data_IF_532129903275
#
_entry.id   IF_532129903275
#
_cell.length_a   1.000
_cell.length_b   1.000
_cell.length_c   1.000
_cell.angle_alpha   90.00
_cell.angle_beta   90.00
_cell.angle_gamma   90.00
#
_symmetry.space_group_name_H-M   'P 1'
#
loop_
_entity.id
_entity.type
_entity.pdbx_description
1 polymer ?
#
# COMPACT_ATOMS: atom_id res chain seq x y z
N UNK A 1 1.67 0.41 20.27
CA UNK A 1 1.37 -0.72 18.66
C UNK A 1 2.06 -2.37 19.12
N UNK A 2 3.10 -2.47 19.71
CA UNK A 2 3.75 -3.15 21.03
C UNK A 2 2.58 -4.02 21.51
N UNK A 3 1.65 -3.78 22.21
CA UNK A 3 0.74 -3.96 23.47
C UNK A 3 -0.74 -5.01 22.57
N UNK A 4 -0.79 -4.68 21.57
CA UNK A 4 -2.20 -5.36 20.50
C UNK A 4 -1.65 -6.36 19.89
N UNK A 5 -0.45 -6.62 19.35
CA UNK A 5 0.07 -7.80 18.70
C UNK A 5 0.13 -8.83 19.79
N UNK A 6 0.98 -8.02 21.19
CA UNK A 6 1.27 -9.28 22.52
C UNK A 6 -0.45 -9.88 22.93
N UNK A 7 -1.49 -8.98 23.55
CA UNK A 7 -2.47 -9.46 23.28
C UNK A 7 -2.78 -10.61 22.81
N UNK A 8 -3.14 -10.25 21.38
CA UNK A 8 -3.63 -10.93 20.48
C UNK A 8 -3.09 -12.18 20.33
N UNK A 9 -1.75 -12.80 20.87
CA UNK A 9 -0.63 -13.76 20.79
C UNK A 9 -0.83 -14.55 22.19
N UNK A 10 -1.48 -14.10 23.26
CA UNK A 10 -1.38 -14.43 24.27
C UNK A 10 -2.93 -15.16 24.87
N UNK A 11 -3.61 -14.80 24.14
CA UNK A 11 -5.03 -15.35 24.02
C UNK A 11 -5.38 -17.24 23.62
N UNK A 12 -6.14 -17.86 24.27
CA UNK A 12 -6.18 -19.31 24.33
C UNK A 12 -7.50 -19.34 22.78
N UNK A 13 -6.86 -19.82 21.69
CA UNK A 13 -7.01 -20.49 20.78
C UNK A 13 -7.93 -21.60 20.95
N UNK A 14 -8.90 -21.91 19.90
CA UNK A 14 -9.35 -23.29 19.95
C UNK A 14 -8.50 -24.58 19.81
N UNK A 15 -8.88 -25.54 20.26
CA UNK A 15 -8.44 -26.85 20.36
C UNK A 15 -8.00 -27.00 18.43
N UNK A 16 -6.90 -27.07 18.12
CA UNK A 16 -6.43 -27.87 16.62
C UNK A 16 -6.44 -29.93 16.09
N UNK A 17 -7.38 -29.58 15.85
CA UNK A 17 -7.36 -31.44 15.03
C UNK A 17 -6.21 -31.29 13.97
N UNK A 18 -5.92 -32.71 13.42
CA UNK A 18 -5.52 -32.87 12.41
C UNK A 18 -5.75 -33.94 11.79
N UNK A 19 -5.98 -33.77 10.47
CA UNK A 19 -6.46 -34.74 9.51
C UNK A 19 -5.90 -34.65 7.95
N UNK A 20 -5.57 -35.51 7.45
CA UNK A 20 -5.06 -35.61 5.85
C UNK A 20 -3.78 -34.60 5.94
N UNK A 21 -2.87 -34.96 6.70
CA UNK A 21 -1.52 -33.89 6.93
C UNK A 21 -1.86 -32.57 6.59
N UNK A 22 -3.04 -31.83 7.33
CA UNK A 22 -3.77 -30.67 7.39
C UNK A 22 -4.57 -30.62 8.65
N UNK A 23 -3.84 -29.02 9.49
CA UNK A 23 -4.43 -28.76 10.39
C UNK A 23 -5.78 -28.02 10.36
N UNK A 24 -6.52 -27.93 11.53
CA UNK A 24 -8.07 -27.25 11.95
C UNK A 24 -8.23 -26.76 12.75
N UNK A 25 -8.71 -25.94 12.91
CA UNK A 25 -9.50 -25.25 14.56
C UNK A 25 -10.90 -26.26 14.43
N UNK A 26 -11.29 -26.53 15.55
CA UNK A 26 -12.44 -26.43 16.06
C UNK A 26 -12.98 -25.27 16.40
N UNK A 27 -13.79 -24.60 14.94
CA UNK A 27 -14.30 -23.20 15.31
C UNK A 27 -15.73 -23.13 16.41
N UNK A 28 -15.49 -22.21 17.39
CA UNK A 28 -16.52 -22.09 18.40
C UNK A 28 -17.73 -21.93 17.73
N UNK A 29 -17.58 -20.12 16.66
CA UNK A 29 -19.12 -19.47 16.71
C UNK A 29 -19.38 -20.01 14.99
N UNK A 30 -18.72 -20.89 14.14
CA UNK A 30 -19.21 -21.63 13.04
C UNK A 30 -19.41 -23.21 13.33
N UNK A 31 -19.11 -23.13 14.37
CA UNK A 31 -19.47 -24.97 14.64
C UNK A 31 -19.05 -26.00 13.97
N UNK A 32 -17.96 -25.66 13.52
CA UNK A 32 -17.58 -27.08 12.22
C UNK A 32 -16.10 -27.05 12.22
N UNK A 33 -15.13 -27.73 11.58
CA UNK A 33 -13.92 -28.03 11.84
C UNK A 33 -13.56 -26.70 10.25
N UNK A 34 -12.66 -25.84 10.98
CA UNK A 34 -11.92 -25.22 9.26
C UNK A 34 -10.90 -24.98 9.35
N UNK A 35 -10.09 -24.88 8.18
CA UNK A 35 -8.30 -24.81 7.79
C UNK A 35 -7.81 -23.66 8.34
N UNK A 36 -6.70 -24.16 9.22
CA UNK A 36 -5.46 -23.61 10.20
C UNK A 36 -5.04 -23.10 8.69
N UNK A 37 -5.43 -21.70 8.21
CA UNK A 37 -4.40 -20.82 7.45
C UNK A 37 -3.89 -20.22 8.14
N UNK A 38 -2.92 -19.10 7.92
CA UNK A 38 -2.18 -17.93 8.90
C UNK A 38 -3.36 -16.50 8.71
N UNK A 39 -4.34 -16.45 7.83
CA UNK A 39 -5.46 -15.48 8.02
C UNK A 39 -6.17 -16.12 8.84
N UNK A 40 -6.68 -17.57 9.06
CA UNK A 40 -7.99 -18.14 9.67
C UNK A 40 -7.23 -17.95 11.15
N UNK A 41 -5.68 -18.13 11.53
CA UNK A 41 -5.33 -18.09 12.91
C UNK A 41 -5.46 -16.67 13.48
N UNK A 42 -5.08 -15.31 12.49
CA UNK A 42 -5.42 -13.96 13.07
C UNK A 42 -6.97 -13.85 13.35
N UNK A 43 -7.78 -14.52 12.37
CA UNK A 43 -9.48 -14.50 12.65
C UNK A 43 -9.52 -15.51 13.97
N UNK A 44 -9.34 -16.12 14.36
CA UNK A 44 -9.38 -16.85 15.17
C UNK A 44 -8.94 -16.25 16.57
N UNK A 45 -7.87 -15.02 16.46
CA UNK A 45 -7.39 -14.32 17.52
C UNK A 45 -8.28 -13.29 17.38
N UNK A 46 -9.00 -12.17 16.50
CA UNK A 46 -9.51 -11.52 16.93
C UNK A 46 -11.02 -11.85 17.37
N UNK A 47 -11.37 -13.06 17.04
CA UNK A 47 -12.36 -13.54 18.02
C UNK A 47 -12.96 -13.66 19.13
N UNK A 48 -11.31 -14.02 19.82
CA UNK A 48 -10.97 -14.49 21.26
C UNK A 48 -10.85 -13.17 21.81
N UNK A 49 -10.16 -11.94 21.25
CA UNK A 49 -10.12 -10.41 21.73
C UNK A 49 -11.66 -9.40 21.73
N UNK A 50 -12.74 -10.15 20.94
CA UNK A 50 -13.64 -9.76 21.05
C UNK A 50 -14.93 -9.96 21.99
N UNK A 51 -14.29 -11.56 22.46
CA UNK A 51 -15.55 -12.11 23.29
C UNK A 51 -14.55 -11.50 24.93
N UNK A 52 -13.17 -11.68 24.64
CA UNK A 52 -12.46 -11.56 26.37
C UNK A 52 -11.87 -10.17 26.27
N UNK A 53 -11.67 -9.55 25.37
CA UNK A 53 -11.39 -8.07 25.69
C UNK A 53 -12.43 -7.04 25.87
N UNK A 54 -13.07 -7.04 24.88
CA UNK A 54 -14.54 -6.13 24.24
C UNK A 54 -15.87 -6.25 24.76
N UNK A 55 -15.75 -7.97 25.50
CA UNK A 55 -17.04 -8.24 26.64
C UNK A 55 -18.41 -7.90 25.34
N UNK A 56 -18.06 -8.49 24.01
CA UNK A 56 -18.95 -8.51 22.85
C UNK A 56 -19.79 -10.01 23.18
N UNK A 57 -21.26 -10.01 23.19
CA UNK A 57 -21.78 -10.88 23.47
C UNK A 57 -21.11 -12.56 21.84
N UNK A 58 -21.59 -13.69 21.98
CA UNK A 58 -20.85 -14.47 21.03
C UNK A 58 -21.97 -14.23 20.15
N UNK A 59 -23.04 -14.41 20.67
CA UNK A 59 -24.81 -14.28 19.62
C UNK A 59 -24.58 -12.85 18.59
N UNK A 60 -23.93 -11.99 18.70
CA UNK A 60 -23.62 -10.75 18.79
C UNK A 60 -22.46 -10.86 17.69
N UNK A 61 -21.59 -11.67 17.38
CA UNK A 61 -21.06 -12.20 16.61
C UNK A 61 -21.29 -12.79 15.24
N UNK A 62 -21.00 -12.63 14.00
CA UNK A 62 -20.92 -13.41 13.17
C UNK A 62 -20.12 -13.18 12.52
N UNK A 63 -19.46 -14.80 11.50
CA UNK A 63 -18.32 -14.59 11.04
C UNK A 63 -18.48 -15.55 9.21
N UNK A 64 -17.86 -15.43 8.52
CA UNK A 64 -18.32 -15.79 7.20
C UNK A 64 -18.91 -15.27 6.66
N UNK A 65 -19.06 -13.94 7.27
CA UNK A 65 -21.14 -13.62 7.10
C UNK A 65 -21.17 -13.47 5.47
N UNK A 66 -22.48 -13.48 4.68
CA UNK A 66 -22.33 -13.14 3.51
C UNK A 66 -23.62 -11.16 3.68
N UNK A 67 -23.07 -10.60 2.92
CA UNK A 67 -23.66 -8.85 3.09
C UNK A 67 -24.78 -9.12 2.92
N UNK A 68 -25.49 -10.25 1.66
CA UNK A 68 -27.26 -9.98 1.67
C UNK A 68 -27.87 -10.92 3.03
N UNK A 69 -26.99 -10.95 3.77
CA UNK A 69 -28.43 -11.35 5.11
C UNK A 69 -28.54 -10.12 5.48
N UNK A 70 -28.40 -8.98 5.19
CA UNK A 70 -28.51 -7.30 5.62
C UNK A 70 -29.17 -7.42 4.54
N UNK A 71 -29.87 -7.67 3.27
CA UNK A 71 -30.17 -7.16 2.49
C UNK A 71 -29.93 -5.97 1.12
N UNK A 72 -28.31 -6.12 1.17
CA UNK A 72 -27.61 -5.61 0.70
C UNK A 72 -27.61 -6.57 -0.84
N UNK A 73 -27.47 -6.00 -2.13
CA UNK A 73 -27.37 -7.24 -3.73
C UNK A 73 -25.31 -7.43 -3.45
N UNK A 74 -24.98 -8.43 -2.58
CA UNK A 74 -23.92 -8.41 -3.07
C UNK A 74 -23.78 -9.35 -2.37
N UNK A 75 -22.77 -10.72 -3.27
CA UNK A 75 -22.38 -12.29 -2.75
C UNK A 75 -21.12 -12.13 -1.85
N UNK A 76 -20.31 -11.34 -1.72
CA UNK A 76 -19.19 -10.82 -0.69
C UNK A 76 -19.64 -11.35 0.26
N UNK A 77 -18.51 -11.58 0.93
CA UNK A 77 -18.98 -11.83 2.64
C UNK A 77 -18.03 -10.93 3.30
N UNK A 78 -18.12 -10.42 4.62
CA UNK A 78 -17.25 -10.23 5.73
C UNK A 78 -16.78 -11.25 6.79
N UNK A 79 -15.23 -10.74 6.96
CA UNK A 79 -14.87 -11.82 7.91
C UNK A 79 -15.29 -12.36 9.11
N UNK A 80 -16.06 -10.94 9.61
CA UNK A 80 -16.90 -10.63 11.17
C UNK A 80 -17.26 -9.22 10.86
N UNK A 81 -18.42 -9.75 11.62
CA UNK A 81 -19.84 -8.69 11.56
C UNK A 81 -20.05 -8.89 13.24
N UNK A 82 -19.56 -7.44 13.76
CA UNK A 82 -20.60 -7.15 15.25
C UNK A 82 -22.07 -7.01 15.39
N UNK A 83 -22.60 -7.11 15.55
CA UNK A 83 -24.47 -6.48 15.66
C UNK A 83 -24.66 -6.15 16.78
N UNK A 84 -25.44 -5.28 16.89
CA UNK A 84 -26.42 -4.99 17.88
C UNK A 84 -27.64 -5.02 17.82
N UNK A 85 -28.90 -5.25 18.73
CA UNK A 85 -30.12 -5.32 18.79
C UNK A 85 -30.43 -3.50 19.07
N UNK A 86 -31.04 -3.33 17.49
CA UNK A 86 -31.75 -2.18 17.60
C UNK A 86 -33.73 -2.19 18.00
N UNK A 87 -33.38 -1.63 19.26
CA UNK A 87 -34.90 -1.87 20.46
C UNK A 87 -35.63 -0.93 19.45
N UNK A 88 -35.57 -0.06 18.70
CA UNK A 88 -36.58 0.79 17.81
C UNK A 88 -37.02 -0.15 17.04
N UNK A 89 -36.67 -0.94 16.29
CA UNK A 89 -36.95 -1.79 14.86
C UNK A 89 -37.17 -3.12 15.03
N UNK A 90 -37.07 -3.60 16.40
CA UNK A 90 -37.05 -5.11 16.85
C UNK A 90 -35.94 -6.03 16.03
N UNK A 91 -34.89 -5.66 15.23
CA UNK A 91 -33.88 -6.41 14.40
C UNK A 91 -32.61 -5.94 15.08
N UNK A 92 -31.67 -6.89 14.30
CA UNK A 92 -30.55 -7.09 14.47
C UNK A 92 -29.86 -5.93 13.58
N UNK A 93 -28.82 -5.49 13.62
CA UNK A 93 -28.29 -4.54 12.51
C UNK A 93 -26.79 -4.34 12.47
N UNK A 94 -25.60 -4.77 11.81
CA UNK A 94 -24.19 -4.20 11.87
C UNK A 94 -23.87 -3.13 12.91
N UNK A 95 -22.66 -3.11 13.97
CA UNK A 95 -22.16 -2.51 14.55
C UNK A 95 -21.07 -2.24 14.17
N UNK A 96 -20.15 -3.37 14.12
CA UNK A 96 -18.68 -2.85 13.26
C UNK A 96 -18.59 -3.85 12.44
N UNK A 97 -17.77 -3.92 11.44
CA UNK A 97 -17.16 -4.56 10.14
C UNK A 97 -15.77 -4.98 10.35
N UNK A 98 -15.06 -6.00 10.80
CA UNK A 98 -13.85 -6.22 10.74
C UNK A 98 -13.44 -7.09 9.56
N UNK A 99 -12.52 -6.98 9.41
CA UNK A 99 -11.58 -7.73 8.34
C UNK A 99 -10.04 -8.18 8.39
N UNK A 100 -9.96 -9.46 8.32
CA UNK A 100 -8.37 -10.14 8.70
C UNK A 100 -7.42 -10.41 7.41
N UNK A 101 -6.76 -10.47 8.03
CA UNK A 101 -5.60 -10.67 6.55
C UNK A 101 -4.41 -11.71 7.38
N UNK A 102 -3.93 -12.01 6.63
CA UNK A 102 -2.89 -13.28 7.11
C UNK A 102 -1.65 -12.35 7.94
N UNK A 103 -0.57 -12.61 8.12
CA UNK A 103 0.41 -11.50 8.83
C UNK A 103 1.23 -11.15 7.62
N UNK A 104 1.29 -12.30 6.99
CA UNK A 104 2.24 -11.69 5.59
C UNK A 104 2.19 -10.40 5.16
N UNK A 105 0.68 -10.32 5.10
CA UNK A 105 -0.29 -9.29 4.27
C UNK A 105 -0.32 -7.65 4.74
N UNK A 106 0.32 -6.75 4.11
CA UNK A 106 0.27 -5.28 4.81
C UNK A 106 -1.10 -5.09 4.60
N UNK A 107 -1.37 -4.26 5.51
CA UNK A 107 -2.77 -3.25 5.30
C UNK A 107 -2.50 -2.42 4.83
N UNK A 108 -2.73 -2.34 3.69
CA UNK A 108 -2.84 -0.92 2.73
C UNK A 108 -4.29 -0.52 2.18
N UNK A 109 -4.08 0.38 1.22
CA UNK A 109 -5.39 0.99 0.80
C UNK A 109 -6.73 -0.14 0.43
N UNK A 110 -6.30 -1.15 -0.22
CA UNK A 110 -7.23 -2.16 -0.68
C UNK A 110 -8.31 -2.91 0.49
N UNK A 111 -7.66 -2.76 1.66
CA UNK A 111 -7.75 -3.89 2.56
C UNK A 111 -8.91 -2.85 3.11
N UNK A 112 -8.44 -1.64 3.31
CA UNK A 112 -9.16 -0.17 4.41
C UNK A 112 -10.16 -0.14 2.96
N UNK A 113 -9.99 0.20 2.15
CA UNK A 113 -11.69 0.83 1.21
C UNK A 113 -12.64 -0.39 1.32
N UNK A 114 -11.74 -1.68 0.89
CA UNK A 114 -12.95 -3.10 1.09
C UNK A 114 -13.67 -3.13 2.73
N UNK A 115 -13.20 -2.73 3.73
CA UNK A 115 -13.66 -2.72 4.73
C UNK A 115 -14.85 -1.47 4.96
N UNK A 116 -14.17 -0.11 4.47
CA UNK A 116 -15.22 0.95 4.41
C UNK A 116 -16.33 0.47 3.46
N UNK A 117 -16.03 -0.03 2.15
CA UNK A 117 -16.96 -0.59 0.85
C UNK A 117 -18.21 -1.26 1.87
N UNK A 118 -18.00 -2.63 3.10
CA UNK A 118 -18.86 -3.47 3.67
C UNK A 118 -19.49 -2.46 4.47
N UNK A 119 -18.70 -1.54 5.57
CA UNK A 119 -19.23 -1.01 6.32
C UNK A 119 -20.49 0.11 6.07
N UNK A 120 -20.10 1.33 4.64
CA UNK A 120 -21.09 1.82 4.18
C UNK A 120 -22.62 1.07 3.57
N UNK A 121 -21.99 0.09 2.66
CA UNK A 121 -23.47 -0.61 2.93
C UNK A 121 -24.09 -1.57 3.59
N UNK A 122 -23.48 -1.51 4.88
CA UNK A 122 -24.67 -2.04 6.37
C UNK A 122 -24.49 -1.15 6.91
N UNK A 123 -24.15 0.43 6.81
CA UNK A 123 -24.53 1.24 7.73
C UNK A 123 -23.48 0.85 9.31
N UNK A 124 -22.71 0.12 9.15
CA UNK A 124 -21.60 -0.08 10.55
C UNK A 124 -21.23 1.12 11.02
N UNK A 125 -21.46 1.52 12.39
CA UNK A 125 -20.56 2.79 12.99
C UNK A 125 -19.31 2.58 13.19
N UNK A 126 -18.32 1.26 13.13
CA UNK A 126 -17.18 1.28 13.08
C UNK A 126 -16.69 0.29 12.33
N UNK A 127 -15.27 0.18 12.02
CA UNK A 127 -14.44 -0.73 11.10
C UNK A 127 -13.08 -1.29 12.09
N UNK A 128 -12.73 -2.43 11.68
CA UNK A 128 -11.90 -2.71 12.02
C UNK A 128 -10.53 -3.60 11.05
N UNK A 129 -9.71 -3.38 11.01
CA UNK A 129 -8.87 -4.14 9.34
C UNK A 129 -7.33 -4.49 10.77
N UNK A 130 -7.02 -5.93 10.29
CA UNK A 130 -5.59 -6.29 10.86
C UNK A 130 -5.13 -7.31 10.17
N UNK A 131 -3.92 -7.62 10.28
CA UNK A 131 -3.24 -8.85 10.16
C UNK A 131 -2.88 -9.18 11.39
N UNK A 132 -2.87 -9.19 12.61
CA UNK A 132 -2.16 -9.53 13.75
C UNK A 132 -1.18 -8.67 14.08
N UNK A 133 -0.40 -8.01 13.27
CA UNK A 133 0.66 -7.31 13.39
C UNK A 133 0.01 -6.00 13.87
N UNK A 134 -0.58 -5.13 13.19
CA UNK A 134 -1.13 -3.75 12.76
C UNK A 134 -2.23 -4.18 12.66
N UNK A 135 -2.94 -2.70 13.48
CA UNK A 135 -4.52 -3.08 13.49
C UNK A 135 -4.90 -1.45 13.07
N UNK A 136 -6.07 -1.05 12.09
CA UNK A 136 -6.85 0.18 11.83
C UNK A 136 -7.64 -0.32 12.37
N UNK A 137 -8.42 0.74 13.39
CA UNK A 137 -9.57 0.74 13.64
C UNK A 137 -9.95 2.04 13.67
N UNK A 138 -11.83 2.26 13.32
CA UNK A 138 -12.08 4.17 12.84
C UNK A 138 -13.52 3.56 13.68
N UNK A 139 -13.78 5.03 13.99
CA UNK A 139 -15.72 4.90 13.74
C UNK A 139 -16.03 6.17 12.65
N UNK A 140 -17.52 6.06 12.66
CA UNK A 140 -18.02 6.92 11.18
C UNK A 140 -18.59 7.89 12.28
N UNK A 141 -17.98 8.74 11.62
CA UNK A 141 -18.26 10.39 12.31
C UNK A 141 -19.57 11.35 11.56
N UNK A 142 -20.64 11.51 12.08
CA UNK A 142 -21.54 11.95 10.80
C UNK A 142 -21.49 13.16 10.37
N UNK A 143 -21.01 14.18 10.65
CA UNK A 143 -20.15 15.31 10.95
C UNK A 143 -19.04 15.65 9.62
N UNK A 144 -18.07 14.80 9.61
CA UNK A 144 -17.36 14.55 8.71
C UNK A 144 -17.67 13.77 7.47
N UNK A 145 -18.91 13.07 7.65
CA UNK A 145 -19.42 11.73 6.96
C UNK A 145 -17.61 11.06 6.22
N UNK A 146 -16.84 10.55 7.60
CA UNK A 146 -16.09 10.04 7.27
C UNK A 146 -15.65 8.89 8.34
N UNK A 147 -14.73 8.43 8.71
CA UNK A 147 -14.07 6.69 9.71
C UNK A 147 -13.17 7.97 10.10
N UNK A 148 -13.44 8.32 11.41
CA UNK A 148 -11.96 8.62 12.20
C UNK A 148 -11.27 7.59 12.86
N UNK A 149 -9.83 7.78 12.74
CA UNK A 149 -9.58 6.48 13.49
C UNK A 149 -9.24 6.66 15.41
N UNK A 150 -9.19 5.29 15.60
CA UNK A 150 -9.64 5.28 17.06
C UNK A 150 -8.42 4.51 17.61
N UNK A 151 -7.77 4.75 18.76
CA UNK A 151 -6.62 4.32 19.46
C UNK A 151 -6.79 2.78 19.51
N UNK A 152 -7.94 2.57 20.21
CA UNK A 152 -8.54 0.81 20.05
C UNK A 152 -9.74 0.61 19.96
N UNK A 153 -10.44 -0.44 19.49
CA UNK A 153 -11.70 -0.92 19.76
C UNK A 153 -12.25 -0.48 20.84
N UNK A 154 -13.43 0.30 21.02
CA UNK A 154 -14.21 0.28 22.17
C UNK A 154 -15.28 -1.06 23.05
N UNK A 155 -14.74 -1.13 23.67
CA UNK A 155 -15.76 -2.34 24.33
C UNK A 155 -17.44 -2.42 23.74
N UNK A 156 -18.61 -3.11 24.12
CA UNK A 156 -19.24 -3.72 23.36
C UNK A 156 -20.09 -2.45 24.10
N UNK A 157 -20.47 -2.38 25.16
CA UNK A 157 -21.57 -0.67 25.49
C UNK A 157 -20.97 0.22 25.36
N UNK A 158 -19.82 0.57 25.06
CA UNK A 158 -19.27 1.93 25.07
C UNK A 158 -19.50 2.25 22.90
N UNK A 159 -19.17 1.49 22.24
CA UNK A 159 -19.79 1.00 21.06
C UNK A 159 -21.37 1.31 20.68
N UNK A 160 -22.21 0.92 21.58
CA UNK A 160 -23.84 0.68 21.49
C UNK A 160 -23.67 2.25 21.72
N UNK A 161 -22.96 3.04 22.85
CA UNK A 161 -23.81 4.24 22.46
C UNK A 161 -22.51 5.30 21.88
N UNK A 162 -21.63 5.07 20.71
CA UNK A 162 -21.07 5.66 19.85
C UNK A 162 -19.89 6.16 20.69
N UNK A 163 -19.74 5.79 21.53
CA UNK A 163 -18.07 6.24 21.77
C UNK A 163 -16.95 5.44 21.16
N UNK A 164 -15.51 6.32 21.28
CA UNK A 164 -14.46 6.16 20.82
C UNK A 164 -13.64 7.16 21.01
N UNK A 165 -12.69 6.82 21.42
CA UNK A 165 -10.91 7.51 21.68
C UNK A 165 -10.67 8.01 20.84
N UNK A 166 -10.75 8.84 20.08
CA UNK A 166 -9.69 9.03 18.82
C UNK A 166 -8.57 9.34 19.13
N UNK A 167 -7.74 9.08 17.09
CA UNK A 167 -6.42 9.27 17.55
C UNK A 167 -6.38 11.23 17.18
N UNK A 168 -5.66 11.26 18.13
CA UNK A 168 -5.25 12.63 17.66
C UNK A 168 -4.93 12.93 16.00
N UNK A 169 -5.09 14.21 15.30
CA UNK A 169 -4.40 13.67 13.73
C UNK A 169 -3.18 13.81 13.29
N UNK A 170 -3.01 12.78 12.93
CA UNK A 170 -1.53 12.29 12.68
C UNK A 170 -0.54 13.64 11.85
N UNK A 171 -0.16 14.06 12.16
CA UNK A 171 0.28 16.02 11.84
C UNK A 171 1.14 14.91 11.00
N UNK A 172 1.31 15.02 9.38
CA UNK A 172 2.45 14.41 8.49
C UNK A 172 3.93 14.20 9.47
N UNK A 173 4.35 13.64 9.16
CA UNK A 173 6.17 14.23 9.56
C UNK A 173 6.39 15.16 9.03
N UNK A 174 6.87 15.84 9.48
CA UNK A 174 7.28 17.23 8.89
C UNK A 174 8.64 17.04 8.24
N UNK A 175 9.02 17.59 7.18
CA UNK A 175 10.19 17.41 6.10
C UNK A 175 11.63 17.57 7.21
N UNK A 176 12.35 17.00 7.15
CA UNK A 176 13.94 17.53 8.16
C UNK A 176 14.23 18.87 6.91
N UNK A 177 14.70 20.00 7.56
CA UNK A 177 15.29 21.28 7.16
C UNK A 177 16.51 20.81 6.46
N UNK A 178 16.76 21.58 5.00
CA UNK A 178 17.99 20.98 4.64
C UNK A 178 19.39 20.71 4.95
N UNK A 179 19.99 21.74 6.09
CA UNK A 179 20.65 21.55 7.30
C UNK A 179 21.00 20.81 7.67
N UNK A 180 20.05 20.04 7.93
CA UNK A 180 19.85 19.17 9.09
C UNK A 180 19.71 17.23 8.36
N UNK A 181 19.41 17.47 7.02
CA UNK A 181 19.50 16.10 5.91
C UNK A 181 21.02 15.30 6.96
N UNK A 182 21.85 15.59 6.60
CA UNK A 182 22.64 15.03 7.09
C UNK A 182 22.68 14.23 8.61
N UNK A 183 22.43 14.87 9.69
CA UNK A 183 22.41 14.37 10.58
C UNK A 183 21.54 13.61 10.91
N UNK A 184 20.36 13.40 9.92
CA UNK A 184 19.27 12.50 10.01
C UNK A 184 19.12 11.58 8.86
N UNK A 185 20.36 11.29 8.11
CA UNK A 185 20.11 10.69 6.87
C UNK A 185 20.08 9.34 7.18
N UNK A 186 20.30 8.37 8.73
CA UNK A 186 20.11 6.86 8.72
C UNK A 186 18.64 7.05 9.14
N UNK A 187 17.47 8.35 8.90
CA UNK A 187 16.37 8.09 9.48
C UNK A 187 15.18 6.90 9.13
N UNK A 188 15.51 6.61 7.73
CA UNK A 188 14.97 5.88 7.13
C UNK A 188 15.69 4.50 7.10
N UNK A 189 17.10 4.29 7.15
CA UNK A 189 17.66 3.19 6.84
C UNK A 189 17.45 2.20 7.82
N UNK A 190 17.37 0.61 7.11
CA UNK A 190 16.68 -0.32 7.50
C UNK A 190 14.73 -0.33 7.88
N UNK A 191 14.69 0.44 7.17
CA UNK A 191 12.90 0.53 6.77
C UNK A 191 12.83 0.71 4.96
N UNK A 192 12.68 1.94 4.64
CA UNK A 192 12.39 2.19 3.55
C UNK A 192 14.26 2.13 2.34
N UNK A 193 15.16 2.54 3.32
CA UNK A 193 16.67 2.53 2.50
C UNK A 193 17.09 1.57 2.77
N UNK A 194 17.65 -0.01 2.41
CA UNK A 194 18.38 -1.18 2.70
C UNK A 194 19.68 -0.13 3.63
N UNK A 195 19.87 -1.52 4.90
CA UNK A 195 21.00 -0.73 5.25
C UNK A 195 22.73 -0.50 4.81
N UNK A 196 22.70 -1.13 3.39
CA UNK A 196 23.71 -1.16 2.76
C UNK A 196 23.91 0.26 2.05
N UNK A 197 22.72 1.04 1.93
CA UNK A 197 22.73 1.60 1.12
C UNK A 197 24.04 2.60 1.22
N UNK A 198 24.72 3.30 0.27
CA UNK A 198 25.93 3.95 0.27
C UNK A 198 25.97 5.12 1.40
N UNK A 199 26.53 6.04 2.18
CA UNK A 199 25.89 6.57 3.31
C UNK A 199 26.43 8.21 3.06
N UNK A 200 26.97 8.32 1.90
CA UNK A 200 26.76 9.62 1.34
C UNK A 200 25.71 10.07 0.51
N UNK A 201 24.90 9.08 0.31
CA UNK A 201 23.34 8.97 -0.92
C UNK A 201 22.64 9.17 0.19
N UNK A 202 22.21 8.52 1.34
CA UNK A 202 21.42 8.73 2.19
C UNK A 202 20.97 10.14 2.40
N UNK A 203 21.75 11.84 2.54
CA UNK A 203 21.06 12.86 2.45
C UNK A 203 20.06 12.84 1.93
N UNK A 204 20.77 12.71 0.18
CA UNK A 204 19.97 12.70 -1.44
C UNK A 204 18.72 12.20 -0.79
N UNK A 205 18.99 11.12 -0.63
CA UNK A 205 17.74 10.13 -0.77
C UNK A 205 16.58 10.05 0.12
N UNK A 206 17.11 11.00 1.36
CA UNK A 206 16.09 11.51 2.59
C UNK A 206 15.13 12.71 2.00
N UNK A 207 16.18 13.21 1.37
CA UNK A 207 15.47 14.27 0.95
C UNK A 207 14.62 14.15 -0.03
N UNK A 208 14.88 13.30 -1.44
CA UNK A 208 13.96 12.89 -2.47
C UNK A 208 12.83 12.15 -1.96
N UNK A 209 12.96 10.98 -0.77
CA UNK A 209 11.83 10.56 -0.68
C UNK A 209 11.08 11.26 0.19
N UNK A 210 11.13 12.45 1.21
CA UNK A 210 10.35 13.25 1.47
C UNK A 210 9.86 14.14 0.84
N UNK A 211 10.29 14.67 -0.54
CA UNK A 211 9.93 14.72 -1.65
C UNK A 211 8.63 14.43 -2.31
N UNK A 212 9.03 13.14 -2.11
CA UNK A 212 7.54 12.34 -2.76
C UNK A 212 6.37 11.97 -1.61
N UNK A 213 6.41 12.26 -0.33
CA UNK A 213 5.67 12.15 0.48
C UNK A 213 4.98 13.40 0.96
N UNK A 214 5.40 14.72 0.64
CA UNK A 214 4.94 15.76 0.19
C UNK A 214 3.55 16.59 -0.53
N UNK A 215 2.06 16.37 -0.02
CA UNK A 215 1.27 16.65 -0.56
C UNK A 215 1.02 17.81 -0.61
N UNK A 216 1.80 18.87 -0.40
CA UNK A 216 1.39 20.48 -0.14
C UNK A 216 2.35 20.85 -1.15
N UNK A 217 2.92 19.90 -1.99
CA UNK A 217 3.88 20.40 -3.35
C UNK A 217 3.19 19.11 -4.63
N UNK A 218 2.94 19.35 -5.44
CA UNK A 218 1.99 18.34 -6.36
C UNK A 218 2.64 18.63 -7.92
N UNK A 219 3.11 17.39 -8.70
CA UNK A 219 2.98 17.75 -9.66
C UNK A 219 2.16 18.52 -10.97
N UNK A 220 2.49 19.66 -11.87
CA UNK A 220 1.62 19.86 -12.43
C UNK A 220 0.69 19.29 -13.55
N UNK A 221 -1.06 19.24 -12.63
CA UNK A 221 -1.56 18.44 -13.94
C UNK A 221 -1.94 19.08 -15.22
N UNK A 222 -1.38 18.02 -16.58
CA UNK A 222 -1.00 19.22 -17.66
C UNK A 222 -0.82 17.91 -18.65
N UNK A 223 -0.90 18.18 -19.74
CA UNK A 223 -0.28 17.37 -20.82
C UNK A 223 1.07 17.54 -20.65
N UNK A 224 1.88 16.02 -20.85
CA UNK A 224 3.01 16.08 -20.72
C UNK A 224 3.45 15.25 -21.83
N UNK A 225 5.06 15.30 -22.36
CA UNK A 225 5.49 14.60 -23.70
C UNK A 225 4.58 13.84 -24.07
N UNK A 226 4.43 12.48 -23.28
CA UNK A 226 4.45 11.19 -23.64
C UNK A 226 2.44 10.74 -22.97
N UNK A 227 2.36 11.21 -21.76
CA UNK A 227 0.58 11.36 -21.24
C UNK A 227 0.14 12.69 -20.75
N UNK A 228 -0.77 12.27 -20.60
CA UNK A 228 -1.79 13.76 -19.70
C UNK A 228 -1.43 13.04 -18.18
N UNK A 229 -0.78 13.74 -17.44
CA UNK A 229 -1.60 13.71 -15.98
C UNK A 229 -2.90 14.32 -15.44
N UNK A 230 -3.73 13.53 -15.23
CA UNK A 230 -5.34 13.57 -14.82
C UNK A 230 -5.05 14.36 -14.05
N UNK A 231 -4.30 13.65 -12.52
CA UNK A 231 -4.25 14.10 -10.96
C UNK A 231 -3.26 13.65 -10.72
N UNK A 232 -2.45 14.35 -9.78
CA UNK A 232 -1.71 13.90 -8.80
C UNK A 232 -2.30 13.43 -7.47
N UNK A 233 -2.46 12.07 -7.58
CA UNK A 233 -3.41 11.54 -6.61
C UNK A 233 -2.78 11.82 -4.84
N UNK A 234 -1.41 12.18 -4.64
CA UNK A 234 -1.21 11.97 -3.65
C UNK A 234 -0.46 10.49 -3.28
N UNK A 235 -0.31 10.43 -1.61
CA UNK A 235 0.50 9.37 -1.38
C UNK A 235 -0.95 8.34 -1.09
N UNK A 236 -0.42 6.73 -2.13
CA UNK A 236 -1.44 5.69 -1.51
C UNK A 236 -0.29 4.88 -0.51
N UNK A 237 -0.99 3.61 0.19
CA UNK A 237 -0.03 2.63 0.93
C UNK A 237 -0.59 1.29 -0.26
N UNK A 238 0.54 0.83 -1.17
CA UNK A 238 0.26 -0.19 -1.74
C UNK A 238 0.70 -1.55 -1.73
N UNK A 239 0.75 -2.88 -2.06
CA UNK A 239 1.71 -4.05 -2.27
C UNK A 239 1.67 -4.68 -3.61
N UNK A 240 2.96 -4.41 -4.33
CA UNK A 240 2.90 -4.07 -5.46
C UNK A 240 4.09 -5.32 -5.49
N UNK A 241 3.43 -6.49 -6.46
CA UNK A 241 4.14 -7.61 -6.64
C UNK A 241 4.96 -7.27 -8.16
N UNK A 242 6.16 -8.15 -8.23
CA UNK A 242 6.96 -8.47 -9.17
C UNK A 242 7.13 -10.17 -9.49
N UNK A 243 7.38 -10.11 -10.89
CA UNK A 243 7.30 -11.49 -11.37
C UNK A 243 8.30 -12.28 -11.29
N UNK A 244 8.90 -12.29 -10.26
CA UNK A 244 10.34 -13.23 -9.59
C UNK A 244 9.37 -13.80 -7.63
N UNK A 245 7.98 -13.40 -8.06
CA UNK A 245 7.17 -13.79 -6.52
C UNK A 245 7.87 -12.47 -5.09
N UNK A 246 8.60 -11.66 -5.22
CA UNK A 246 8.43 -10.63 -4.38
C UNK A 246 8.30 -9.79 -4.14
N UNK A 247 7.35 -8.98 -2.90
CA UNK A 247 6.44 -7.99 -3.06
C UNK A 247 6.93 -6.64 -2.21
N UNK A 248 6.61 -5.33 -3.07
CA UNK A 248 7.12 -4.03 -2.25
C UNK A 248 5.72 -3.41 -1.68
N UNK A 249 6.09 -3.89 -0.10
CA UNK A 249 4.63 -2.73 0.69
C UNK A 249 5.25 -1.71 0.80
N UNK A 250 4.39 -0.34 1.04
CA UNK A 250 4.70 0.80 1.73
C UNK A 250 4.10 2.05 0.59
N UNK A 251 4.03 2.95 1.38
CA UNK A 251 4.00 4.52 0.58
C UNK A 251 4.34 4.30 -0.76
N UNK A 252 3.59 4.93 -1.47
CA UNK A 252 3.82 5.37 -3.13
C UNK A 252 3.03 6.92 -3.50
N UNK A 253 3.83 7.84 -3.58
CA UNK A 253 3.71 8.87 -4.66
C UNK A 253 2.93 8.18 -6.00
N UNK A 254 1.64 8.67 -6.15
CA UNK A 254 0.44 8.45 -6.97
C UNK A 254 0.02 8.41 -7.74
N UNK A 255 -0.17 8.83 -9.69
CA UNK A 255 -0.38 9.51 -10.96
C UNK A 255 -1.59 8.73 -11.06
N UNK A 256 -2.66 9.73 -11.45
CA UNK A 256 -3.17 8.76 -12.64
C UNK A 256 -3.07 9.72 -13.62
N UNK A 257 -3.07 9.22 -14.07
CA UNK A 257 -2.46 9.45 -16.00
C UNK A 257 -3.39 8.84 -17.08
N UNK A 258 -3.53 9.86 -18.43
CA UNK A 258 -4.01 8.84 -19.44
C UNK A 258 -2.79 8.70 -20.53
N UNK A 259 -2.76 7.38 -20.99
CA UNK A 259 -1.74 7.68 -22.01
C UNK A 259 -2.23 6.52 -23.18
N UNK A 260 -2.14 7.33 -24.03
CA UNK A 260 -2.96 6.31 -25.38
C UNK A 260 -4.75 6.46 -24.62
N UNK A 261 -4.93 5.52 -25.41
CA UNK A 261 -7.06 5.14 -24.79
C UNK A 261 -6.73 4.73 -23.35
N UNK A 262 -5.76 4.79 -22.43
CA UNK A 262 -6.23 3.81 -21.31
C UNK A 262 -5.96 5.42 -19.86
N UNK A 263 -6.27 4.94 -19.18
CA UNK A 263 -6.59 5.74 -18.04
C UNK A 263 -6.06 4.81 -16.93
N UNK A 264 -4.79 4.79 -16.08
CA UNK A 264 -3.87 4.40 -14.88
C UNK A 264 -3.19 5.31 -14.27
N UNK A 265 -3.07 4.45 -13.00
CA UNK A 265 -2.48 4.70 -12.16
C UNK A 265 -0.63 4.39 -12.06
N UNK A 266 0.39 5.18 -11.81
CA UNK A 266 1.96 5.05 -11.53
C UNK A 266 1.89 5.77 -10.65
N UNK A 267 2.53 4.51 -10.12
CA UNK A 267 3.01 4.56 -8.63
C UNK A 267 4.94 4.50 -8.43
N UNK A 268 5.21 5.39 -7.43
CA UNK A 268 6.93 6.33 -7.34
C UNK A 268 6.82 5.76 -5.90
N UNK A 269 8.01 5.27 -5.90
CA UNK A 269 8.45 4.51 -4.13
C UNK A 269 10.12 4.09 -4.50
N UNK A 270 10.57 4.17 -2.73
CA UNK A 270 11.63 3.70 -2.23
C UNK A 270 11.28 2.44 -1.37
N UNK A 271 12.24 1.19 -1.91
CA UNK A 271 12.14 -0.07 -0.69
C UNK A 271 13.23 -0.39 -0.97
N UNK A 272 13.68 -1.03 0.33
CA UNK A 272 14.52 -1.69 0.72
C UNK A 272 14.16 -3.51 0.03
N UNK A 273 15.59 -3.67 -0.88
CA UNK A 273 15.29 -4.96 -2.11
C UNK A 273 16.11 -5.90 -1.53
N UNK A 274 16.08 -6.00 -0.33
CA UNK A 274 17.27 -6.57 0.90
C UNK A 274 18.52 -6.92 0.80
N UNK A 275 19.04 -6.28 -1.12
CA UNK A 275 20.86 -6.15 -1.23
C UNK A 275 20.65 -4.54 -1.49
N UNK A 276 19.92 -3.95 -1.68
CA UNK A 276 20.35 -2.70 -1.88
C UNK A 276 18.47 -2.13 -1.95
N UNK A 277 19.11 -0.40 -2.01
CA UNK A 277 17.26 0.50 -2.16
C UNK A 277 17.80 0.58 -3.56
N UNK A 278 16.03 0.27 -3.97
CA UNK A 278 15.33 0.72 -4.99
C UNK A 278 14.66 1.96 -5.17
N UNK A 279 14.76 2.46 -6.04
CA UNK A 279 13.08 3.50 -6.74
C UNK A 279 12.70 2.84 -7.67
N UNK A 280 11.13 2.57 -7.12
CA UNK A 280 10.90 1.56 -7.96
C UNK A 280 9.16 2.60 -8.98
N UNK A 281 8.89 1.90 -9.68
CA UNK A 281 7.39 2.69 -10.47
C UNK A 281 6.76 0.85 -10.52
N UNK A 282 5.07 1.46 -10.54
CA UNK A 282 4.53 0.36 -10.81
C UNK A 282 3.42 1.06 -11.17
N UNK A 283 2.42 0.22 -12.38
CA UNK A 283 1.60 0.57 -12.66
C UNK A 283 0.63 -0.41 -12.24
N UNK A 284 -0.78 0.39 -12.19
CA UNK A 284 -2.40 -0.56 -12.08
C UNK A 284 -2.70 -0.61 -13.67
N UNK A 285 -3.29 -1.89 -13.76
CA UNK A 285 -3.95 -2.18 -14.84
C UNK A 285 -5.10 -2.63 -14.84
N UNK A 286 -6.37 -1.89 -14.93
CA UNK A 286 -7.91 -2.94 -15.48
C UNK A 286 -7.99 -3.61 -14.09
N UNK A 287 -8.32 -3.43 -12.85
CA UNK A 287 -8.26 -4.05 -11.64
C UNK A 287 -7.60 -5.25 -11.46
N UNK A 288 -6.26 -5.32 -11.97
CA UNK A 288 -5.31 -6.47 -11.22
C UNK A 288 -4.31 -5.56 -10.34
N UNK A 289 -3.93 -6.22 -9.48
CA UNK A 289 -2.70 -5.60 -8.52
C UNK A 289 -2.09 -5.28 -9.51
N UNK A 290 -0.95 -3.99 -8.64
CA UNK A 290 -0.43 -3.50 -9.65
C UNK A 290 1.35 -4.26 -9.99
N UNK A 291 1.76 -4.09 -10.69
CA UNK A 291 2.90 -4.35 -11.46
C UNK A 291 4.17 -3.81 -11.36
N UNK A 292 5.25 -4.15 -11.08
CA UNK A 292 6.53 -3.58 -10.44
C UNK A 292 6.60 -3.11 -12.70
N UNK A 293 6.91 -2.20 -13.17
CA UNK A 293 7.57 -1.82 -14.08
C UNK A 293 9.06 -1.41 -14.33
N UNK A 294 9.22 -0.43 -13.75
CA UNK A 294 10.19 0.09 -12.99
C UNK A 294 11.27 -0.17 -11.97
N UNK A 295 12.66 -0.88 -11.79
CA UNK A 295 13.45 -0.89 -10.91
C UNK A 295 14.44 -0.50 -11.19
N UNK A 296 14.93 0.48 -9.93
CA UNK A 296 16.14 1.77 -10.73
C UNK A 296 17.07 1.21 -9.05
N UNK A 297 17.78 0.82 -9.22
CA UNK A 297 19.51 0.95 -8.18
C UNK A 297 19.64 2.07 -7.83
N UNK A 298 19.41 2.46 -6.52
CA UNK A 298 20.18 3.91 -6.14
C UNK A 298 21.67 3.78 -6.33
N UNK A 299 22.22 2.75 -6.15
CA UNK A 299 23.84 2.60 -6.62
C UNK A 299 24.37 3.06 -7.70
N UNK A 300 23.43 3.38 -8.72
CA UNK A 300 23.74 3.48 -9.86
C UNK A 300 23.77 5.02 -10.31
N UNK A 301 23.42 5.68 -9.54
CA UNK A 301 22.89 7.53 -8.97
C UNK A 301 24.72 8.08 -9.28
N UNK A 302 24.94 8.94 -9.84
CA UNK A 302 26.17 9.29 -10.14
C UNK A 302 26.08 10.68 -9.76
N UNK A 303 27.11 11.53 -8.45
CA UNK A 303 26.91 12.63 -8.29
C UNK A 303 28.35 13.25 -8.93
N UNK A 304 27.66 14.36 -9.45
CA UNK A 304 28.37 15.59 -10.04
C UNK A 304 28.48 16.68 -9.76
N UNK A 305 29.43 17.13 -8.80
CA UNK A 305 29.33 18.16 -8.00
C UNK A 305 28.08 18.25 -6.76
N UNK A 306 27.40 19.25 -7.86
CA UNK A 306 25.98 19.57 -6.74
C UNK A 306 24.66 18.80 -7.29
N UNK A 307 24.91 17.80 -8.44
CA UNK A 307 24.11 17.43 -9.10
C UNK A 307 23.79 16.11 -9.55
N UNK A 308 23.01 15.58 -8.90
CA UNK A 308 22.74 13.65 -8.89
C UNK A 308 22.34 13.47 -10.17
N UNK A 309 23.02 12.49 -10.93
CA UNK A 309 22.73 11.67 -12.56
C UNK A 309 22.18 10.25 -12.63
N UNK A 310 21.06 10.09 -13.07
CA UNK A 310 20.39 9.02 -12.77
C UNK A 310 20.46 8.44 -14.36
N UNK A 311 21.47 7.77 -13.90
CA UNK A 311 21.80 6.95 -15.90
C UNK A 311 21.25 5.55 -15.23
N UNK A 312 20.93 4.54 -16.58
CA UNK A 312 20.33 3.05 -15.99
C UNK A 312 20.55 2.59 -17.59
N UNK A 313 21.38 0.99 -17.11
CA UNK A 313 21.60 0.07 -18.28
C UNK A 313 20.88 -0.38 -19.41
N UNK A 314 19.21 -0.50 -18.72
CA UNK A 314 18.29 -1.07 -19.56
C UNK A 314 17.94 -2.09 -19.34
N UNK A 315 18.26 -2.95 -18.62
CA UNK A 315 17.95 -4.60 -18.21
C UNK A 315 16.34 -4.89 -17.97
N UNK A 316 15.98 -5.72 -18.75
CA UNK A 316 14.43 -5.87 -18.62
C UNK A 316 14.05 -7.43 -18.47
N UNK A 317 13.61 -7.70 -17.61
CA UNK A 317 12.67 -9.26 -17.74
C UNK A 317 11.14 -8.94 -18.89
N UNK A 318 11.35 -10.44 -19.29
CA UNK A 318 10.06 -10.30 -20.08
C UNK A 318 9.39 -11.03 -19.43
N UNK A 319 8.48 -11.04 -18.45
CA UNK A 319 7.53 -12.36 -17.61
C UNK A 319 8.23 -13.55 -17.41
N UNK A 320 7.68 -14.56 -17.59
CA UNK A 320 8.48 -16.26 -17.35
C UNK A 320 9.55 -16.54 -18.82
N UNK A 321 9.61 -15.30 -20.23
CA UNK A 321 10.43 -15.66 -21.53
C UNK A 321 12.03 -14.98 -20.82
N UNK A 322 11.81 -14.88 -19.54
CA UNK A 322 13.32 -14.62 -19.21
C UNK A 322 13.72 -13.11 -19.73
N UNK A 323 14.83 -12.65 -20.08
CA UNK A 323 15.35 -11.53 -20.40
C UNK A 323 15.10 -10.83 -21.87
N UNK A 324 15.19 -9.60 -21.85
CA UNK A 324 14.99 -8.98 -23.07
C UNK A 324 16.32 -8.63 -23.27
N UNK A 325 16.16 -8.28 -25.13
CA UNK A 325 17.31 -7.56 -25.19
C UNK A 325 17.63 -6.08 -25.52
N UNK A 326 18.40 -5.33 -24.42
CA UNK A 326 18.99 -3.87 -24.32
C UNK A 326 18.52 -3.18 -25.71
N UNK A 327 19.42 -4.05 -26.74
CA UNK A 327 19.43 -3.04 -28.27
C UNK A 327 18.34 -2.93 -28.40
N UNK A 328 17.09 -4.00 -28.74
CA UNK A 328 16.15 -3.62 -28.91
C UNK A 328 15.19 -2.88 -28.03
N UNK A 329 15.46 -2.85 -27.01
CA UNK A 329 14.40 -1.48 -25.81
C UNK A 329 15.47 -0.25 -26.84
N UNK A 330 16.47 0.10 -26.57
CA UNK A 330 16.78 1.11 -26.85
C UNK A 330 16.72 1.67 -28.14
N UNK A 331 16.18 0.73 -28.88
CA UNK A 331 15.57 1.38 -30.50
C UNK A 331 14.32 1.87 -30.61
N UNK A 332 13.68 1.12 -29.38
CA UNK A 332 11.80 1.80 -29.28
C UNK A 332 12.04 2.78 -28.51
N UNK A 333 12.91 3.27 -27.47
CA UNK A 333 12.85 4.42 -26.99
C UNK A 333 13.60 5.40 -28.05
N UNK A 334 14.43 5.11 -28.68
CA UNK A 334 14.98 5.80 -29.75
C UNK A 334 13.99 6.58 -30.50
N UNK A 335 12.93 5.61 -30.88
CA UNK A 335 11.60 5.98 -32.18
C UNK A 335 10.43 7.03 -31.35
N UNK A 336 10.04 6.18 -29.51
CA UNK A 336 8.92 6.58 -28.69
C UNK A 336 9.46 7.93 -28.12
N UNK A 337 10.55 8.01 -27.41
CA UNK A 337 10.97 9.06 -26.46
C UNK A 337 12.77 9.02 -26.91
N UNK A 338 13.56 9.76 -27.56
CA UNK A 338 14.91 10.03 -28.10
C UNK A 338 15.11 10.98 -26.95
N UNK A 339 14.66 11.48 -25.94
CA UNK A 339 15.08 12.37 -24.67
C UNK A 339 15.33 11.89 -24.08
N UNK A 340 15.13 10.14 -24.00
CA UNK A 340 15.43 9.48 -22.65
C UNK A 340 17.20 8.94 -23.16
N UNK A 341 17.82 9.04 -24.35
CA UNK A 341 18.70 8.71 -25.06
C UNK A 341 19.91 9.63 -24.47
N UNK A 342 20.86 10.02 -24.36
CA UNK A 342 21.70 10.37 -24.33
C UNK A 342 23.36 9.52 -24.46
N UNK A 343 23.83 10.27 -26.01
CA UNK A 343 25.03 9.43 -26.30
C UNK A 343 24.60 8.11 -26.44
N UNK A 344 23.31 7.50 -26.42
CA UNK A 344 22.97 6.14 -26.77
C UNK A 344 23.04 5.20 -25.48
N UNK A 345 23.22 6.07 -24.30
CA UNK A 345 22.94 5.50 -22.75
C UNK A 345 21.33 6.05 -22.29
N UNK A 346 20.75 5.10 -21.51
CA UNK A 346 19.53 5.76 -21.20
C UNK A 346 19.58 6.44 -20.33
N UNK A 347 19.05 7.62 -19.69
CA UNK A 347 19.55 8.44 -18.75
C UNK A 347 17.86 9.06 -18.27
N UNK A 348 17.82 9.04 -17.24
CA UNK A 348 16.35 9.38 -16.34
C UNK A 348 16.15 11.09 -15.80
N UNK A 349 17.53 12.07 -15.89
CA UNK A 349 17.07 12.62 -15.55
C UNK A 349 18.47 13.78 -14.52
N UNK A 350 18.35 14.70 -14.07
CA UNK A 350 19.33 14.90 -13.19
C UNK A 350 18.49 16.26 -12.11
N UNK A 351 18.87 15.83 -11.21
CA UNK A 351 18.74 16.42 -9.96
C UNK A 351 19.22 17.74 -9.02
N UNK A 352 19.24 18.65 -8.48
CA UNK A 352 20.06 19.39 -7.71
C UNK A 352 20.23 19.42 -6.40
N UNK A 353 21.45 19.54 -5.46
CA UNK A 353 21.08 18.70 -4.04
C UNK A 353 21.74 20.08 -3.15
N UNK A 354 21.32 21.10 -3.39
CA UNK A 354 21.99 22.39 -2.85
C UNK A 354 20.40 23.02 -1.93
N UNK A 355 19.17 22.77 -1.78
CA UNK A 355 18.07 22.64 -1.83
C UNK A 355 17.11 21.74 -0.98
N UNK A 356 15.89 22.14 -0.30
CA UNK A 356 15.06 20.68 -0.55
C UNK A 356 14.43 20.27 -1.96
N UNK A 357 14.09 19.12 -2.42
CA UNK A 357 13.62 19.10 -3.73
C UNK A 357 11.84 19.26 -3.88
N UNK A 358 11.37 19.52 -4.18
CA UNK A 358 9.82 19.75 -4.12
C UNK A 358 9.17 19.62 -5.62
N UNK A 359 8.05 18.33 -5.53
CA UNK A 359 7.50 17.81 -6.85
C UNK A 359 7.28 18.79 -7.76
N UNK A 360 7.04 20.26 -6.93
CA UNK A 360 6.69 20.97 -8.25
C UNK A 360 8.22 21.81 -8.58
N UNK A 361 9.52 21.82 -8.35
CA UNK A 361 10.59 22.33 -8.62
C UNK A 361 10.38 21.46 -10.50
N UNK A 362 11.08 22.67 -11.50
CA UNK A 362 11.18 22.22 -12.59
C UNK A 362 12.16 20.44 -13.12
N UNK A 363 13.36 20.35 -12.26
CA UNK A 363 14.48 19.88 -12.29
C UNK A 363 14.16 18.34 -12.13
N UNK A 364 13.10 18.45 -10.52
CA UNK A 364 11.81 17.17 -10.18
C UNK A 364 11.08 16.89 -11.08
N UNK A 365 10.21 17.59 -11.56
CA UNK A 365 9.05 17.26 -12.16
C UNK A 365 9.60 16.93 -13.72
N UNK A 366 10.65 17.24 -13.96
CA UNK A 366 11.59 16.33 -15.36
C UNK A 366 12.00 15.60 -15.23
N UNK A 367 12.84 14.91 -14.09
CA UNK A 367 13.06 14.03 -13.28
C UNK A 367 11.73 12.75 -13.42
N UNK A 368 11.00 12.84 -12.49
CA UNK A 368 9.56 11.88 -12.76
C UNK A 368 8.83 12.00 -14.12
N UNK A 369 8.49 13.05 -14.52
CA UNK A 369 8.07 12.62 -16.50
C UNK A 369 8.87 12.03 -16.74
N UNK A 370 10.25 11.73 -17.11
CA UNK A 370 11.47 10.84 -17.48
C UNK A 370 11.09 9.51 -17.08
N UNK A 371 11.03 9.60 -15.50
CA UNK A 371 10.83 7.85 -15.14
C UNK A 371 9.45 6.96 -15.25
N UNK A 372 8.44 8.29 -15.28
CA UNK A 372 7.17 7.60 -15.66
C UNK A 372 7.09 7.38 -17.06
N UNK A 373 7.54 7.97 -18.19
CA UNK A 373 7.94 7.89 -19.65
C UNK A 373 8.62 6.30 -20.01
N UNK A 374 9.35 6.54 -19.35
CA UNK A 374 10.76 5.25 -19.26
C UNK A 374 9.76 4.06 -18.77
N UNK A 375 9.34 3.73 -18.18
CA UNK A 375 8.51 2.84 -17.24
C UNK A 375 7.14 2.72 -18.33
N UNK A 376 6.37 3.30 -18.76
CA UNK A 376 5.31 3.20 -19.80
C UNK A 376 6.27 2.67 -21.22
N UNK A 377 7.13 2.67 -21.62
CA UNK A 377 7.78 2.44 -22.60
C UNK A 377 8.00 1.02 -22.72
N UNK A 378 8.90 0.52 -21.65
CA UNK A 378 9.01 -0.48 -20.63
C UNK A 378 7.96 -1.82 -21.02
N UNK A 379 6.74 -1.35 -20.31
CA UNK A 379 5.71 -2.21 -20.35
C UNK A 379 5.19 -2.20 -21.69
N UNK A 380 5.18 -1.00 -22.84
CA UNK A 380 4.99 -1.59 -24.60
C UNK A 380 5.89 -2.40 -24.86
N UNK A 381 7.34 -2.70 -24.40
CA UNK A 381 8.40 -3.67 -24.48
C UNK A 381 7.94 -4.79 -24.55
N UNK A 382 6.98 -4.87 -23.16
CA UNK A 382 7.04 -6.33 -22.31
C UNK A 382 5.69 -7.08 -23.31
N UNK A 383 4.90 -5.92 -23.34
CA UNK A 383 3.80 -6.72 -24.70
C UNK A 383 4.09 -6.91 -25.80
N UNK A 384 5.19 -6.17 -26.43
CA UNK A 384 5.35 -6.80 -27.83
C UNK A 384 6.12 -8.12 -27.78
N UNK A 385 6.82 -7.93 -26.63
CA UNK A 385 7.57 -9.53 -26.13
C UNK A 385 6.83 -10.38 -26.25
N UNK A 386 5.79 -10.53 -25.71
CA UNK A 386 4.59 -11.41 -25.10
C UNK A 386 3.58 -11.47 -26.04
N UNK A 387 3.39 -10.62 -26.85
CA UNK A 387 2.83 -11.49 -28.19
C UNK A 387 3.06 -11.50 -29.37
N UNK A 388 4.44 -11.56 -29.20
CA UNK A 388 5.19 -12.21 -30.23
C UNK A 388 5.67 -13.82 -29.72
#
# INVERSE_FOLDING_TARGET
MTDFYKLLNDLQLPPIHKSHGKEYYVDPFRERLILKTPEETVRQQVLQYLLSCKNIPKEMIQVEMRLSKYQVNSARRADIIVERFNGNKGELSPLAIIECKAPEIMIGDSAIQQVIDYADALNADYIFVTNGDYAMIAKYEADSNQYVLLNELPDYQSMLCGQGDCLPENKPKERFAFDTLNENKDYYRGYEFNPDTPSELLPFLTNLWECFLDTSHKMPEKQYKHFRLIKDYGIRFLSCGNASGGSYQGAYRSFLIKYQSDTKFMNLGFFDYGSHTILTISIDKDNNKPHNSLQYDVNAIIQNGERYSFPHHGKIAIGKKGSGKVSELKELIGNEAPELLVHGDIFLGTLHNQKLLYLDDADVTDFVEKMLTYALIRDVFREMKLGN
#
